data_IF_459266259838
#
_entry.id   IF_459266259838
#
_cell.length_a   1.000
_cell.length_b   1.000
_cell.length_c   1.000
_cell.angle_alpha   90.00
_cell.angle_beta   90.00
_cell.angle_gamma   90.00
#
_symmetry.space_group_name_H-M   'P 1'
#
loop_
_entity.id
_entity.type
_entity.pdbx_description
1 polymer ?
#
# COMPACT_ATOMS: atom_id res chain seq x y z
N UNK A 1 56.84 -55.28 76.90
CA UNK A 1 55.22 -54.05 77.03
C UNK A 1 54.96 -53.30 76.07
N UNK A 2 54.15 -53.13 75.54
CA UNK A 2 53.53 -52.17 74.53
C UNK A 2 53.79 -52.51 73.30
N UNK A 3 52.72 -53.16 72.30
CA UNK A 3 51.53 -53.28 71.48
C UNK A 3 51.50 -51.84 70.22
N UNK A 4 51.25 -52.69 69.09
CA UNK A 4 50.58 -52.15 68.20
C UNK A 4 50.39 -51.02 67.18
N UNK A 5 50.65 -50.60 65.94
CA UNK A 5 50.25 -50.07 65.44
C UNK A 5 50.15 -50.66 63.63
N UNK A 6 49.05 -51.26 63.36
CA UNK A 6 49.16 -51.29 61.63
C UNK A 6 48.56 -49.83 60.92
N UNK A 7 48.83 -49.75 60.32
CA UNK A 7 48.58 -48.67 59.32
C UNK A 7 48.45 -49.15 57.48
N UNK A 8 47.40 -49.65 57.14
CA UNK A 8 46.80 -50.62 56.33
C UNK A 8 47.39 -49.41 55.09
N UNK A 9 48.03 -50.03 54.16
CA UNK A 9 47.57 -49.03 52.77
C UNK A 9 46.38 -48.91 52.06
N UNK A 10 45.69 -47.61 51.69
CA UNK A 10 44.51 -47.07 51.50
C UNK A 10 44.80 -46.30 50.02
N UNK A 11 45.18 -46.77 49.09
CA UNK A 11 45.47 -45.95 47.76
C UNK A 11 43.78 -45.72 47.84
N UNK A 12 43.93 -44.39 47.72
CA UNK A 12 42.79 -43.54 47.36
C UNK A 12 42.59 -43.75 45.87
N UNK A 13 41.83 -44.48 44.78
CA UNK A 13 41.72 -44.50 43.76
C UNK A 13 40.91 -43.26 43.53
N UNK A 14 40.96 -42.07 42.97
CA UNK A 14 40.11 -40.85 42.60
C UNK A 14 39.25 -41.46 41.26
N UNK A 15 38.62 -42.14 41.30
CA UNK A 15 37.63 -42.28 40.03
C UNK A 15 36.95 -40.98 39.07
N UNK A 16 38.11 -40.58 38.36
CA UNK A 16 37.74 -39.50 37.18
C UNK A 16 36.58 -39.91 36.63
N UNK A 17 35.58 -39.76 36.82
CA UNK A 17 34.27 -39.94 35.80
C UNK A 17 34.42 -38.82 34.78
N UNK A 18 34.72 -39.59 33.98
CA UNK A 18 35.30 -38.39 32.66
C UNK A 18 33.73 -38.51 32.15
N UNK A 19 32.49 -37.83 32.14
CA UNK A 19 30.97 -38.40 31.62
C UNK A 19 31.59 -37.60 30.04
N UNK A 20 32.03 -38.06 29.49
CA UNK A 20 31.76 -38.23 27.60
C UNK A 20 30.78 -38.26 27.30
N UNK A 21 30.18 -36.92 26.98
CA UNK A 21 28.87 -36.29 26.38
C UNK A 21 28.49 -36.66 24.88
N UNK A 22 28.46 -37.61 24.51
CA UNK A 22 28.24 -38.64 22.75
C UNK A 22 27.81 -37.14 22.38
N UNK A 23 28.21 -36.33 21.71
CA UNK A 23 27.97 -35.58 20.48
C UNK A 23 27.15 -36.18 19.07
N UNK A 24 25.59 -36.79 19.28
CA UNK A 24 25.22 -37.34 18.12
C UNK A 24 25.33 -36.25 16.84
N UNK A 25 25.57 -36.84 16.01
CA UNK A 25 25.39 -36.21 14.54
C UNK A 25 24.31 -36.20 13.95
N UNK A 26 24.17 -34.66 13.31
CA UNK A 26 23.40 -34.93 12.47
C UNK A 26 23.47 -35.94 11.11
N UNK A 27 22.50 -36.65 11.04
CA UNK A 27 22.31 -37.50 9.64
C UNK A 27 21.75 -36.32 8.52
N UNK A 28 22.26 -37.07 7.12
CA UNK A 28 22.12 -36.54 5.70
C UNK A 28 20.42 -36.32 5.47
N UNK A 29 19.86 -36.93 5.76
CA UNK A 29 18.47 -37.27 5.52
C UNK A 29 17.71 -36.11 6.79
N UNK A 30 18.13 -36.15 7.81
CA UNK A 30 17.41 -35.00 8.44
C UNK A 30 17.59 -34.15 7.82
N UNK A 31 18.62 -33.36 7.55
CA UNK A 31 19.08 -31.90 6.64
C UNK A 31 18.46 -31.95 5.44
N UNK A 32 18.15 -32.98 4.91
CA UNK A 32 17.30 -32.90 3.92
C UNK A 32 16.09 -32.48 3.89
N UNK A 33 15.33 -33.35 5.05
CA UNK A 33 13.81 -32.85 4.90
C UNK A 33 13.75 -31.57 5.58
N UNK A 34 14.27 -30.98 6.68
CA UNK A 34 14.82 -29.66 6.64
C UNK A 34 14.20 -28.52 5.88
N UNK A 35 15.16 -29.02 4.79
CA UNK A 35 15.18 -27.64 3.64
C UNK A 35 14.20 -27.85 3.21
N UNK A 36 13.27 -29.47 2.42
CA UNK A 36 12.35 -29.62 1.80
C UNK A 36 11.29 -28.79 2.23
N UNK A 37 11.18 -28.97 3.88
CA UNK A 37 10.14 -28.33 4.63
C UNK A 37 9.79 -26.65 4.75
N UNK A 38 11.10 -26.25 4.96
CA UNK A 38 11.37 -24.92 4.71
C UNK A 38 11.15 -24.08 3.17
N UNK A 39 11.96 -24.75 1.89
CA UNK A 39 10.95 -24.71 0.97
C UNK A 39 9.63 -24.24 0.50
N UNK A 40 9.12 -25.47 1.22
CA UNK A 40 8.01 -25.63 0.73
C UNK A 40 7.08 -24.43 1.82
N UNK A 41 7.07 -24.39 2.88
CA UNK A 41 7.05 -22.78 3.82
C UNK A 41 7.49 -21.90 3.21
N UNK A 42 7.99 -21.30 2.51
CA UNK A 42 9.16 -20.39 2.16
C UNK A 42 8.15 -19.60 0.79
N UNK A 43 7.67 -20.70 -0.11
CA UNK A 43 6.62 -20.48 -0.94
C UNK A 43 5.51 -19.93 -1.31
N UNK A 44 4.94 -20.83 0.12
CA UNK A 44 3.52 -19.88 0.52
C UNK A 44 3.75 -18.55 1.38
N UNK A 45 4.65 -18.54 1.98
CA UNK A 45 5.13 -17.20 2.68
C UNK A 45 5.13 -15.90 1.25
N UNK A 46 5.95 -16.46 0.18
CA UNK A 46 6.13 -15.35 -0.44
C UNK A 46 4.76 -15.13 -1.46
N UNK A 47 3.69 -16.06 -1.65
CA UNK A 47 2.97 -15.79 -2.25
C UNK A 47 1.64 -14.56 -1.61
N UNK A 48 1.43 -15.10 0.00
CA UNK A 48 0.98 -14.10 0.69
C UNK A 48 1.53 -13.01 0.94
N UNK A 49 2.91 -12.61 0.87
CA UNK A 49 2.94 -11.48 1.13
C UNK A 49 3.17 -10.34 -0.24
N UNK A 50 3.13 -11.33 -1.25
CA UNK A 50 2.77 -10.29 -2.62
C UNK A 50 1.07 -9.42 -2.61
N UNK A 51 0.55 -10.35 -2.33
CA UNK A 51 -1.14 -9.99 -1.71
C UNK A 51 -1.28 -8.94 -1.03
N UNK A 52 -0.86 -9.11 0.09
CA UNK A 52 -0.49 -8.18 1.45
C UNK A 52 0.21 -6.97 1.16
N UNK A 53 1.32 -6.76 0.02
CA UNK A 53 1.91 -5.75 -0.71
C UNK A 53 1.16 -4.76 -1.66
N UNK A 54 -0.08 -5.52 -2.66
CA UNK A 54 -1.05 -4.90 -3.27
C UNK A 54 -1.74 -4.33 -2.34
N UNK A 55 -2.72 -5.29 -1.70
CA UNK A 55 -2.84 -4.45 -0.57
C UNK A 55 -3.22 -3.22 0.06
N UNK A 56 -1.84 -3.08 0.60
CA UNK A 56 -1.04 -2.01 1.33
C UNK A 56 -1.24 -0.76 0.58
N UNK A 57 -0.80 -1.24 -0.66
CA UNK A 57 -0.51 0.48 -2.09
C UNK A 57 -1.59 1.03 -2.55
N UNK A 58 -3.08 -0.18 -2.59
CA UNK A 58 -4.22 0.12 -2.79
C UNK A 58 -4.97 1.62 -1.69
N UNK A 59 -4.34 0.53 -0.33
CA UNK A 59 -5.37 1.67 1.05
C UNK A 59 -4.68 2.46 0.86
N UNK A 60 -3.05 2.73 0.49
CA UNK A 60 -1.92 3.94 0.23
C UNK A 60 -2.54 5.08 -0.56
N UNK A 61 -2.77 4.05 -1.85
CA UNK A 61 -3.92 5.09 -3.10
C UNK A 61 -5.09 6.29 -2.57
N UNK A 62 -5.69 5.41 -1.82
CA UNK A 62 -6.98 5.69 -1.27
C UNK A 62 -6.37 7.51 -0.03
N UNK A 63 -5.97 6.68 0.68
CA UNK A 63 -5.05 7.72 1.86
C UNK A 63 -4.42 8.97 1.50
N UNK A 64 -3.87 9.04 0.15
CA UNK A 64 -3.78 9.41 -0.97
C UNK A 64 -4.83 10.70 -1.17
N UNK A 65 -5.63 10.24 -1.81
CA UNK A 65 -7.47 10.80 -2.76
C UNK A 65 -7.66 10.92 -1.54
N UNK A 66 -7.52 11.20 -0.41
CA UNK A 66 -8.24 11.65 0.98
C UNK A 66 -7.36 12.88 0.89
N UNK A 67 -5.95 13.22 1.20
CA UNK A 67 -5.23 14.10 1.51
C UNK A 67 -5.66 15.19 0.36
N UNK A 68 -6.08 14.63 -1.54
CA UNK A 68 -6.04 15.66 -2.05
C UNK A 68 -7.48 16.29 -2.07
N UNK A 69 -8.73 15.24 -1.57
CA UNK A 69 -10.19 15.96 -1.43
C UNK A 69 -9.90 16.95 -0.75
N UNK A 70 -9.43 16.95 1.08
CA UNK A 70 -8.87 18.02 2.11
C UNK A 70 -8.40 18.91 1.08
N UNK A 71 -7.73 18.82 0.36
CA UNK A 71 -6.74 20.40 -0.26
C UNK A 71 -7.45 20.91 -1.28
N UNK A 72 -7.74 20.02 -1.98
CA UNK A 72 -8.94 20.44 -2.61
C UNK A 72 -10.71 21.10 -2.21
N UNK A 73 -10.67 20.94 -1.20
CA UNK A 73 -11.95 21.56 -0.37
C UNK A 73 -11.47 22.97 0.76
N UNK A 74 -9.88 22.88 0.98
CA UNK A 74 -9.26 23.94 1.65
C UNK A 74 -9.24 25.14 0.10
N UNK A 75 -8.29 24.54 -0.81
CA UNK A 75 -8.37 25.60 -1.82
C UNK A 75 -10.03 26.15 -2.49
N UNK A 76 -10.89 25.36 -1.85
CA UNK A 76 -12.19 26.20 -2.58
C UNK A 76 -12.44 27.12 -1.92
N UNK A 77 -12.17 26.97 -0.29
CA UNK A 77 -12.30 27.77 0.66
C UNK A 77 -11.80 29.25 0.66
N UNK A 78 -10.33 29.31 0.23
CA UNK A 78 -10.07 29.81 -0.13
C UNK A 78 -10.08 30.99 -1.73
N UNK A 79 -10.05 30.63 -2.66
CA UNK A 79 -10.36 31.32 -3.81
C UNK A 79 -11.38 31.11 -4.44
N UNK A 80 -12.50 30.37 -3.71
CA UNK A 80 -13.49 30.27 -4.21
C UNK A 80 -14.36 29.55 -5.63
N UNK A 81 -13.25 28.62 -6.09
CA UNK A 81 -13.13 27.81 -7.24
C UNK A 81 -12.25 26.40 -6.76
N UNK A 82 -12.52 25.17 -7.54
CA UNK A 82 -11.77 24.32 -7.39
C UNK A 82 -10.76 24.49 -8.80
N UNK A 83 -9.16 23.96 -8.42
CA UNK A 83 -8.43 24.21 -9.35
C UNK A 83 -8.22 24.33 -10.96
N UNK A 84 -8.61 24.99 -11.92
CA UNK A 84 -8.29 24.38 -13.04
C UNK A 84 -7.40 22.88 -12.94
N UNK A 85 -7.78 22.02 -14.43
CA UNK A 85 -6.69 21.14 -14.51
C UNK A 85 -6.15 21.64 -15.43
N UNK A 86 -5.12 20.66 -15.62
CA UNK A 86 -3.77 21.29 -16.55
C UNK A 86 -3.88 20.62 -17.81
N UNK A 87 -5.02 19.74 -18.23
CA UNK A 87 -5.20 18.96 -19.49
C UNK A 87 -3.85 18.20 -19.72
N UNK A 88 -2.83 17.94 -18.78
CA UNK A 88 -1.61 17.34 -19.45
C UNK A 88 -2.09 15.65 -19.99
N UNK A 89 -2.67 15.11 -19.93
CA UNK A 89 -3.36 14.01 -20.54
C UNK A 89 -4.36 13.45 -20.91
N UNK A 90 -4.54 12.53 -21.46
CA UNK A 90 -5.77 11.19 -21.68
C UNK A 90 -7.09 12.02 -21.62
N UNK A 91 -6.85 12.48 -22.93
CA UNK A 91 -8.37 13.05 -23.02
C UNK A 91 -8.64 14.68 -22.21
N UNK A 92 -8.11 15.40 -21.46
CA UNK A 92 -7.93 16.42 -20.87
C UNK A 92 -8.04 16.32 -19.26
N UNK A 93 -8.03 14.75 -18.85
CA UNK A 93 -7.71 14.71 -17.67
C UNK A 93 -6.55 15.18 -17.22
N UNK A 94 -5.94 15.52 -15.34
CA UNK A 94 -4.65 15.83 -14.96
C UNK A 94 -4.46 14.41 -14.62
N UNK A 95 -3.27 13.87 -14.55
CA UNK A 95 -2.62 12.93 -14.47
C UNK A 95 -1.62 12.49 -13.41
N UNK A 96 -1.82 11.65 -12.35
CA UNK A 96 -0.52 11.39 -11.21
C UNK A 96 0.12 10.35 -11.00
N UNK A 97 0.89 9.69 -11.77
CA UNK A 97 1.84 8.60 -11.52
C UNK A 97 3.30 9.28 -12.01
N UNK A 98 3.81 7.87 -12.58
CA UNK A 98 5.59 8.02 -12.40
C UNK A 98 5.77 8.63 -13.50
N UNK A 99 5.04 9.10 -14.77
CA UNK A 99 5.30 10.00 -15.91
C UNK A 99 5.04 10.73 -16.34
N UNK A 100 3.76 11.38 -15.11
CA UNK A 100 3.18 12.38 -15.39
C UNK A 100 3.10 13.22 -13.99
N UNK A 101 2.92 14.86 -13.80
CA UNK A 101 2.73 15.99 -12.79
C UNK A 101 1.09 15.84 -12.61
N UNK A 102 0.84 15.52 -10.94
CA UNK A 102 -0.37 15.61 -10.83
C UNK A 102 -0.53 17.08 -10.32
N UNK A 103 -1.75 17.83 -10.84
CA UNK A 103 -1.76 19.01 -10.30
C UNK A 103 -0.68 20.11 -9.63
N UNK A 104 0.37 20.25 -10.55
CA UNK A 104 1.34 20.81 -10.21
C UNK A 104 1.14 22.53 -9.85
N UNK A 105 1.62 23.03 -9.06
CA UNK A 105 1.42 24.62 -8.78
C UNK A 105 0.10 25.02 -8.99
N UNK A 106 -0.71 23.36 -8.59
CA UNK A 106 -2.40 23.82 -8.59
C UNK A 106 -2.98 24.18 -6.88
N UNK A 107 -1.95 23.84 -6.29
CA UNK A 107 -2.77 24.23 -4.87
C UNK A 107 -1.48 25.32 -3.88
N UNK A 108 -0.93 25.79 -4.35
CA UNK A 108 0.00 27.05 -4.01
C UNK A 108 -0.45 27.07 -2.25
N UNK A 109 0.95 26.81 -1.17
CA UNK A 109 0.48 26.88 -0.17
C UNK A 109 -0.47 26.04 1.05
N UNK A 110 -1.36 25.16 0.14
CA UNK A 110 -1.63 24.14 0.71
C UNK A 110 -1.10 22.75 0.69
N UNK A 111 -0.83 22.04 -0.35
CA UNK A 111 0.07 20.77 -0.32
C UNK A 111 0.51 21.17 -1.21
N UNK A 112 2.15 21.48 -0.66
CA UNK A 112 3.42 21.20 -1.88
C UNK A 112 3.64 20.01 -2.04
N UNK A 113 3.47 19.30 -1.79
CA UNK A 113 4.27 17.57 -2.35
C UNK A 113 2.87 16.87 -2.53
N UNK A 114 2.08 17.21 -3.50
CA UNK A 114 1.05 16.52 -4.49
C UNK A 114 1.48 14.69 -4.70
N UNK A 115 0.56 14.12 -3.84
CA UNK A 115 1.10 12.30 -3.66
C UNK A 115 0.66 11.93 -5.30
N UNK A 116 2.04 11.18 -5.79
CA UNK A 116 1.67 10.97 -6.74
C UNK A 116 1.45 9.16 -7.26
N UNK A 117 1.30 8.04 -7.86
CA UNK A 117 0.88 6.93 -7.76
C UNK A 117 2.48 6.23 -8.03
N UNK A 118 3.19 6.06 -7.69
CA UNK A 118 4.90 5.37 -7.18
C UNK A 118 4.54 4.08 -8.50
N UNK A 119 3.50 3.58 -8.90
CA UNK A 119 3.93 2.03 -9.23
C UNK A 119 2.87 2.03 -10.48
N UNK A 120 2.11 3.31 -11.12
CA UNK A 120 1.26 3.42 -12.33
C UNK A 120 2.08 3.63 -13.31
N UNK A 121 1.94 3.23 -14.31
CA UNK A 121 3.36 4.01 -15.38
C UNK A 121 2.11 3.58 -16.95
N UNK A 122 2.46 4.52 -17.71
CA UNK A 122 2.00 4.66 -18.65
C UNK A 122 0.47 6.14 -19.06
N UNK A 123 0.41 5.85 -19.67
CA UNK A 123 -0.47 6.75 -20.42
C UNK A 123 -1.86 6.18 -19.49
N UNK A 124 -2.34 7.46 -19.08
CA UNK A 124 -3.85 7.84 -17.86
C UNK A 124 -3.98 6.38 -16.90
N UNK A 125 -2.83 6.13 -16.33
CA UNK A 125 -2.90 5.20 -14.94
C UNK A 125 -2.55 5.82 -14.22
N UNK A 126 -3.04 5.29 -13.13
CA UNK A 126 -2.80 6.06 -11.76
C UNK A 126 -3.67 7.29 -10.87
N UNK A 127 -3.46 8.30 -10.72
CA UNK A 127 -4.94 9.28 -10.11
C UNK A 127 -4.80 10.34 -10.98
N UNK A 128 -6.13 10.68 -11.30
CA UNK A 128 -6.93 11.73 -12.48
C UNK A 128 -7.81 12.70 -11.61
N UNK A 129 -7.61 13.80 -12.03
CA UNK A 129 -8.71 14.69 -11.77
C UNK A 129 -9.19 15.87 -13.01
N UNK A 130 -10.39 16.00 -12.69
CA UNK A 130 -10.52 16.86 -13.67
C UNK A 130 -12.06 17.68 -13.03
N UNK A 131 -12.00 19.30 -13.35
CA UNK A 131 -13.16 20.18 -12.96
C UNK A 131 -13.82 20.71 -14.24
N UNK A 132 -14.97 20.25 -14.16
CA UNK A 132 -16.03 20.36 -14.74
C UNK A 132 -16.82 21.92 -14.77
N UNK A 133 -17.08 22.51 -15.77
CA UNK A 133 -18.62 23.59 -15.68
C UNK A 133 -19.47 23.60 -14.96
N UNK A 134 -20.14 24.18 -14.43
CA UNK A 134 -21.70 24.00 -13.97
C UNK A 134 -22.34 23.80 -15.40
N UNK A 135 -23.55 22.55 -14.75
CA UNK A 135 -23.97 21.57 -16.26
C UNK A 135 -23.71 20.99 -17.03
N UNK A 136 -22.38 20.69 -16.81
CA UNK A 136 -21.37 19.65 -17.91
C UNK A 136 -22.18 18.08 -17.81
N UNK A 137 -22.34 17.37 -18.75
CA UNK A 137 -22.71 16.21 -18.92
C UNK A 137 -24.35 15.80 -17.92
N UNK A 138 -24.89 17.25 -17.88
CA UNK A 138 -26.40 17.10 -17.49
C UNK A 138 -26.34 17.20 -15.71
N UNK A 139 -25.05 17.37 -15.20
CA UNK A 139 -25.35 17.92 -14.05
C UNK A 139 -26.04 19.08 -13.23
N UNK A 140 -26.38 19.48 -12.35
CA UNK A 140 -27.53 20.54 -12.26
C UNK A 140 -26.60 21.61 -11.84
N UNK A 141 -27.31 22.49 -12.66
CA UNK A 141 -26.46 23.69 -12.87
C UNK A 141 -26.44 24.70 -11.45
N UNK A 142 -27.28 24.58 -10.75
CA UNK A 142 -27.52 25.19 -9.82
C UNK A 142 -26.15 24.90 -8.46
N UNK A 143 -25.80 23.75 -8.68
CA UNK A 143 -24.67 23.86 -7.74
C UNK A 143 -23.20 23.61 -8.35
N UNK A 144 -22.86 24.94 -9.33
CA UNK A 144 -21.86 25.32 -9.60
C UNK A 144 -21.22 24.22 -10.35
N UNK A 145 -19.55 25.04 -10.35
CA UNK A 145 -18.45 23.90 -10.91
C UNK A 145 -18.40 22.96 -10.29
N UNK A 146 -17.80 21.54 -10.27
CA UNK A 146 -18.08 20.30 -9.71
C UNK A 146 -16.22 19.77 -10.03
N UNK A 147 -15.57 19.00 -9.16
CA UNK A 147 -14.22 18.18 -9.78
C UNK A 147 -14.58 16.53 -9.81
N UNK A 148 -13.85 16.24 -10.12
CA UNK A 148 -13.95 14.54 -10.32
C UNK A 148 -12.31 13.98 -10.50
N UNK A 149 -12.20 13.22 -9.37
CA UNK A 149 -11.04 12.89 -8.80
C UNK A 149 -11.37 11.39 -8.66
N UNK A 150 -10.32 10.46 -9.48
CA UNK A 150 -10.41 8.79 -9.26
C UNK A 150 -9.15 8.36 -9.20
N UNK A 151 -8.97 6.92 -9.62
CA UNK A 151 -7.82 6.20 -9.49
C UNK A 151 -7.94 4.93 -10.75
N UNK A 152 -7.29 4.73 -11.55
CA UNK A 152 -7.08 3.78 -12.09
C UNK A 152 -6.29 2.95 -12.16
N UNK A 153 -6.22 1.66 -12.77
CA UNK A 153 -5.27 0.47 -12.18
C UNK A 153 -4.70 0.26 -10.75
N UNK A 154 -6.04 -0.03 -9.96
CA UNK A 154 -5.76 -1.08 -8.29
C UNK A 154 -5.83 -2.41 -8.72
N UNK A 155 -4.54 -2.42 -7.70
CA UNK A 155 -3.78 -3.98 -7.60
C UNK A 155 -4.75 -5.39 -7.26
N UNK A 156 -6.02 -4.61 -6.58
CA UNK A 156 -6.31 -5.93 -5.73
C UNK A 156 -7.83 -6.06 -5.90
N UNK A 157 -8.39 -4.79 -6.55
CA UNK A 157 -9.93 -5.25 -7.32
C UNK A 157 -10.00 -4.74 -9.00
N UNK A 158 -10.82 -5.36 -9.58
CA UNK A 158 -11.48 -4.71 -10.38
C UNK A 158 -12.43 -3.34 -10.74
N UNK A 159 -12.65 -3.06 -11.50
CA UNK A 159 -13.60 -2.14 -11.73
C UNK A 159 -15.40 -2.53 -11.43
N UNK A 160 -16.07 -1.83 -10.63
CA UNK A 160 -15.71 -1.14 -9.70
C UNK A 160 -14.50 -1.59 -8.84
N UNK A 161 -14.36 -0.94 -7.56
CA UNK A 161 -12.97 -0.86 -6.67
C UNK A 161 -14.55 -1.35 -5.16
N UNK A 162 -14.09 -1.80 -4.10
CA UNK A 162 -15.01 -1.69 -3.01
C UNK A 162 -14.94 -0.33 -2.72
N UNK A 163 -16.45 -0.02 -2.25
CA UNK A 163 -16.50 1.44 -1.58
C UNK A 163 -15.83 2.30 -1.87
N UNK A 164 -16.17 2.40 -3.63
CA UNK A 164 -15.95 3.19 -4.58
C UNK A 164 -17.37 4.42 -4.21
N UNK A 165 -17.08 5.72 -3.54
CA UNK A 165 -18.25 6.47 -3.59
C UNK A 165 -19.57 6.46 -4.96
N UNK A 166 -18.41 6.63 -6.14
CA UNK A 166 -19.22 6.46 -7.23
C UNK A 166 -19.25 8.04 -7.21
N UNK A 167 -19.07 8.42 -8.93
CA UNK A 167 -19.70 9.72 -9.49
C UNK A 167 -20.16 9.99 -10.71
N UNK A 168 -21.87 10.21 -10.96
CA UNK A 168 -22.60 10.47 -11.87
C UNK A 168 -23.31 11.81 -11.95
N UNK A 169 -23.33 11.93 -13.50
CA UNK A 169 -24.03 13.03 -13.99
C UNK A 169 -24.90 12.22 -14.46
N UNK A 170 -26.15 12.72 -15.21
CA UNK A 170 -27.21 12.40 -16.16
C UNK A 170 -26.97 11.80 -17.73
N UNK A 171 -25.45 12.61 -18.37
CA UNK A 171 -25.02 12.35 -19.66
C UNK A 171 -23.62 11.65 -19.29
N UNK A 172 -23.27 11.29 -18.20
CA UNK A 172 -21.70 10.60 -18.02
C UNK A 172 -21.89 9.61 -16.88
N UNK A 173 -21.02 8.62 -16.39
CA UNK A 173 -21.21 8.21 -15.30
C UNK A 173 -19.94 7.66 -15.24
N UNK A 174 -18.70 8.08 -14.25
CA UNK A 174 -17.30 8.07 -14.26
C UNK A 174 -17.07 7.06 -13.50
N UNK A 175 -17.87 6.39 -12.91
CA UNK A 175 -17.76 4.98 -12.50
C UNK A 175 -17.43 3.77 -13.13
N UNK A 176 -18.06 3.85 -14.67
CA UNK A 176 -17.66 2.97 -15.48
C UNK A 176 -16.47 3.15 -16.32
N UNK A 177 -15.62 4.15 -16.05
CA UNK A 177 -14.10 4.34 -16.66
C UNK A 177 -13.11 4.85 -15.74
N UNK A 178 -13.46 4.40 -14.09
CA UNK A 178 -12.58 4.35 -12.93
C UNK A 178 -13.08 3.16 -12.08
N UNK A 179 -12.06 2.89 -11.81
CA UNK A 179 -12.33 1.85 -10.70
C UNK A 179 -12.57 2.06 -9.55
N UNK A 180 -11.64 3.73 -8.72
CA UNK A 180 -12.49 4.43 -7.56
C UNK A 180 -12.41 5.64 -7.95
N UNK A 181 -13.43 6.11 -7.82
CA UNK A 181 -14.07 8.05 -8.60
C UNK A 181 -15.13 8.26 -7.23
N UNK A 182 -14.45 9.85 -6.95
CA UNK A 182 -15.42 10.56 -6.34
C UNK A 182 -15.26 11.84 -7.06
N UNK A 183 -16.47 12.79 -6.91
CA UNK A 183 -16.79 14.10 -7.24
C UNK A 183 -17.44 15.10 -5.89
N UNK A 184 -17.25 16.31 -6.33
CA UNK A 184 -18.36 16.83 -5.33
C UNK A 184 -18.55 18.43 -5.79
N UNK A 185 -19.60 18.97 -5.75
CA UNK A 185 -20.62 20.05 -5.78
C UNK A 185 -19.65 21.32 -4.98
N UNK A 186 -19.68 22.35 -4.90
CA UNK A 186 -19.26 23.08 -3.82
C UNK A 186 -20.47 23.04 -2.43
N UNK A 187 -21.93 22.57 -2.93
CA UNK A 187 -22.73 22.95 -1.59
C UNK A 187 -23.51 21.98 -1.52
N UNK A 188 -22.20 20.50 -1.02
CA UNK A 188 -22.99 19.33 -0.65
C UNK A 188 -22.51 18.76 0.54
#
# INVERSE_FOLDING_TARGET
MATTAMASSRSDENAKYNLSLKIKGFTLIELLVVIAIIGLLATMAIMALNGAKKKARDTRRLADMKQIMTALDLYYDQYGDYPTSDNDGCGGWDVGNLDYSFMTNKLPGIMDNIPRDQIATGNCNGYRYYRYGAGSYGCPVTKGNYYVLGITNMETSGNPYPNSPGWSCSGRNWQGEMEWVTGKFRFE
#
